data_IF_149505815874
#
_entry.id   IF_149505815874
#
_cell.length_a   1.000
_cell.length_b   1.000
_cell.length_c   1.000
_cell.angle_alpha   90.00
_cell.angle_beta   90.00
_cell.angle_gamma   90.00
#
_symmetry.space_group_name_H-M   'P 1'
#
loop_
_entity.id
_entity.type
_entity.pdbx_description
1 polymer ?
#
# COMPACT_ATOMS: atom_id res chain seq x y z
N UNK A 1 4.76 1.19 5.15
CA UNK A 1 3.48 1.44 4.88
C UNK A 1 3.14 1.27 6.66
N UNK A 2 3.21 -0.06 7.58
CA UNK A 2 3.13 0.17 8.47
C UNK A 2 3.23 0.99 9.56
N UNK A 3 4.36 1.77 9.28
CA UNK A 3 5.02 3.19 10.19
C UNK A 3 3.64 4.71 10.12
N UNK A 4 3.39 4.74 8.53
CA UNK A 4 2.51 5.95 8.19
C UNK A 4 1.05 5.12 9.10
N UNK A 5 0.65 3.91 8.70
CA UNK A 5 -0.14 3.30 9.29
C UNK A 5 -0.52 4.15 11.00
N UNK A 6 0.35 4.00 11.90
CA UNK A 6 0.65 4.45 13.42
C UNK A 6 1.09 5.67 13.46
N UNK A 7 1.35 6.30 11.90
CA UNK A 7 1.45 7.50 12.67
C UNK A 7 0.52 8.71 12.42
N UNK A 8 0.62 10.28 13.30
CA UNK A 8 0.20 11.38 13.03
C UNK A 8 0.18 11.66 11.90
N UNK A 9 0.54 11.22 10.63
CA UNK A 9 -0.12 11.62 9.10
C UNK A 9 -0.73 10.86 8.45
N UNK A 10 -1.43 9.33 9.03
CA UNK A 10 -2.01 8.61 8.38
C UNK A 10 -3.57 9.68 7.79
N UNK A 11 -3.56 9.94 8.68
CA UNK A 11 -5.35 10.92 8.37
C UNK A 11 -5.39 11.69 6.96
N UNK A 12 -4.08 12.93 7.55
CA UNK A 12 -3.36 13.69 6.36
C UNK A 12 -3.61 13.38 5.14
N UNK A 13 -2.54 12.03 4.98
CA UNK A 13 -1.92 11.34 3.74
C UNK A 13 -3.36 10.87 3.00
N UNK A 14 -4.22 9.81 3.93
CA UNK A 14 -5.62 9.48 3.45
C UNK A 14 -6.54 10.38 3.15
N UNK A 15 -6.41 12.04 3.09
CA UNK A 15 -7.79 12.79 3.02
C UNK A 15 -6.99 13.66 1.83
N UNK A 16 -5.66 13.43 1.21
CA UNK A 16 -5.15 13.88 0.19
C UNK A 16 -5.41 13.16 -1.36
N UNK A 17 -6.61 13.15 -1.67
CA UNK A 17 -7.04 12.48 -2.70
C UNK A 17 -6.13 12.45 -4.03
N UNK A 18 -6.37 13.88 -4.15
CA UNK A 18 -5.88 15.04 -5.21
C UNK A 18 -4.65 14.37 -5.49
N UNK A 19 -3.65 14.42 -4.22
CA UNK A 19 -2.32 14.11 -4.58
C UNK A 19 -2.03 12.32 -5.17
N UNK A 20 -2.78 12.12 -4.86
CA UNK A 20 -2.70 10.53 -5.40
C UNK A 20 -3.18 10.47 -6.85
N UNK A 21 -4.09 11.09 -7.16
CA UNK A 21 -4.57 11.38 -8.35
C UNK A 21 -3.40 12.46 -9.73
N UNK A 22 -2.76 13.36 -9.06
CA UNK A 22 -1.71 14.08 -9.72
C UNK A 22 -0.12 12.79 -9.68
N UNK A 23 -0.23 12.25 -8.80
CA UNK A 23 0.95 10.97 -8.83
C UNK A 23 0.48 10.03 -9.60
N UNK A 24 -0.70 9.78 -9.86
CA UNK A 24 -0.65 8.55 -10.90
C UNK A 24 -1.02 9.09 -12.33
N UNK A 25 -1.20 10.44 -12.57
CA UNK A 25 -1.12 10.95 -14.09
C UNK A 25 0.24 10.99 -14.40
N UNK A 26 1.17 11.44 -13.30
CA UNK A 26 2.42 11.45 -13.40
C UNK A 26 3.00 10.14 -13.85
N UNK A 27 2.45 9.45 -13.15
CA UNK A 27 3.25 8.22 -13.66
C UNK A 27 2.83 7.31 -14.72
N UNK A 28 1.56 7.39 -14.92
CA UNK A 28 1.02 7.20 -16.04
C UNK A 28 1.76 7.69 -17.38
N UNK A 29 1.86 9.11 -17.62
CA UNK A 29 2.97 9.88 -18.20
C UNK A 29 4.53 9.54 -18.74
N UNK A 30 5.06 9.18 -17.44
CA UNK A 30 6.39 9.01 -17.69
C UNK A 30 6.87 7.97 -17.18
N UNK A 31 6.36 6.95 -16.55
CA UNK A 31 6.29 5.42 -15.92
C UNK A 31 5.56 4.32 -16.50
N UNK A 32 4.91 4.77 -17.61
CA UNK A 32 3.77 3.56 -19.10
C UNK A 32 4.57 2.13 -18.52
N UNK A 33 3.52 1.49 -17.30
CA UNK A 33 3.82 0.19 -17.20
C UNK A 33 2.19 -0.77 -17.54
N UNK A 34 2.02 -1.53 -18.33
CA UNK A 34 1.03 -2.33 -18.42
C UNK A 34 0.62 -3.38 -16.71
N UNK A 35 1.67 -3.69 -16.03
CA UNK A 35 1.81 -4.32 -15.05
C UNK A 35 1.07 -3.77 -14.18
N UNK A 36 1.21 -2.26 -14.16
CA UNK A 36 0.71 -1.47 -13.12
C UNK A 36 -1.00 -1.01 -12.68
N UNK A 37 -1.60 -0.99 -14.09
CA UNK A 37 -2.96 -0.89 -14.29
C UNK A 37 -3.81 0.21 -13.37
N UNK A 38 -3.30 0.93 -13.93
CA UNK A 38 -3.57 2.74 -12.96
C UNK A 38 -5.11 3.00 -12.89
N UNK A 39 -5.30 2.33 -14.73
CA UNK A 39 -7.01 2.45 -14.64
C UNK A 39 -7.79 1.86 -14.10
N UNK A 40 -7.52 0.41 -13.86
CA UNK A 40 -8.07 -0.53 -12.91
C UNK A 40 -8.19 0.11 -11.41
N UNK A 41 -7.45 0.34 -11.06
CA UNK A 41 -7.07 1.07 -9.49
C UNK A 41 -7.80 2.64 -9.11
N UNK A 42 -7.72 3.16 -10.48
CA UNK A 42 -8.89 4.36 -10.39
C UNK A 42 -10.29 4.51 -10.60
N UNK A 43 -10.78 3.40 -11.86
CA UNK A 43 -11.46 2.99 -12.39
C UNK A 43 -12.88 2.04 -11.43
N UNK A 44 -12.09 1.01 -11.34
CA UNK A 44 -12.66 -0.16 -10.59
C UNK A 44 -12.41 -0.20 -8.94
N UNK A 45 -11.73 1.12 -8.79
CA UNK A 45 -11.49 1.20 -6.91
C UNK A 45 -10.87 -0.02 -6.45
N UNK A 46 -10.22 -0.39 -7.19
CA UNK A 46 -9.49 -2.25 -6.65
C UNK A 46 -7.51 -2.05 -6.38
N UNK A 47 -7.62 -0.87 -5.31
CA UNK A 47 -6.25 -0.83 -5.45
C UNK A 47 -5.85 -1.86 -4.01
N UNK A 48 -4.69 -2.57 -4.94
CA UNK A 48 -4.13 -4.00 -3.90
C UNK A 48 -3.24 -3.33 -3.40
N UNK A 49 -2.94 -3.44 -1.65
CA UNK A 49 -1.44 -3.41 -0.80
C UNK A 49 -0.98 -5.11 -0.73
N UNK A 50 -1.74 -5.83 -0.73
CA UNK A 50 -1.48 -7.58 0.06
C UNK A 50 -1.32 -7.86 -1.61
N UNK A 51 0.17 -8.32 -1.87
CA UNK A 51 -0.14 -9.67 -2.99
C UNK A 51 -0.63 -11.00 -2.75
N UNK A 52 -0.23 -11.02 -4.11
CA UNK A 52 -1.52 -12.50 -4.23
C UNK A 52 -0.17 -13.24 -3.32
N UNK A 53 -1.48 -14.56 -2.95
CA UNK A 53 -0.79 -15.95 -2.02
C UNK A 53 0.56 -16.39 -2.47
N UNK A 54 0.84 -16.80 -3.74
CA UNK A 54 2.00 -17.09 -4.61
C UNK A 54 3.59 -16.19 -3.67
N UNK A 55 3.16 -15.16 -3.64
CA UNK A 55 4.33 -14.58 -3.42
C UNK A 55 4.54 -14.11 -1.64
N UNK A 56 3.42 -14.48 -1.06
CA UNK A 56 3.55 -13.75 0.71
C UNK A 56 4.70 -14.92 1.45
N UNK A 57 4.50 -16.29 0.55
CA UNK A 57 6.06 -16.71 1.41
C UNK A 57 7.00 -16.14 1.15
N UNK A 58 7.68 -15.90 -0.19
CA UNK A 58 8.65 -15.18 -0.80
C UNK A 58 8.97 -13.73 0.59
N UNK A 59 7.92 -12.68 0.57
CA UNK A 59 8.03 -12.17 1.03
C UNK A 59 8.22 -12.31 2.36
N UNK A 60 7.77 -13.64 3.02
CA UNK A 60 8.06 -14.00 4.51
C UNK A 60 9.45 -14.14 4.99
N UNK A 61 10.50 -14.88 3.91
CA UNK A 61 11.47 -15.46 4.00
C UNK A 61 12.50 -14.04 4.18
N UNK A 62 12.42 -13.32 3.03
CA UNK A 62 12.91 -11.83 2.66
C UNK A 62 12.85 -10.95 4.04
N UNK A 63 11.55 -11.26 4.53
CA UNK A 63 11.07 -10.23 6.16
C UNK A 63 12.20 -11.06 7.02
N UNK A 64 11.80 -12.43 7.29
CA UNK A 64 13.58 -13.03 8.50
C UNK A 64 14.58 -12.47 8.16
N UNK A 65 15.11 -12.65 6.57
CA UNK A 65 16.31 -12.82 6.58
C UNK A 65 16.86 -11.34 6.72
N UNK A 66 15.88 -9.84 6.74
CA UNK A 66 16.35 -8.61 6.60
C UNK A 66 15.79 -8.43 8.32
N UNK A 67 15.63 -9.34 8.79
CA UNK A 67 14.78 -8.75 10.51
C UNK A 67 16.30 -7.37 11.03
N UNK A 68 17.73 -8.94 10.54
CA UNK A 68 18.86 -8.43 11.66
C UNK A 68 18.70 -7.06 11.03
N UNK A 69 18.51 -5.71 10.00
CA UNK A 69 18.88 -4.76 9.54
C UNK A 69 17.94 -3.92 10.51
N UNK A 70 16.94 -4.38 11.11
CA UNK A 70 15.79 -3.23 11.78
C UNK A 70 16.20 -3.07 13.24
N UNK A 71 16.19 -1.70 13.72
CA UNK A 71 16.48 -1.55 15.22
C UNK A 71 15.26 -1.26 15.90
N UNK A 72 14.88 -0.96 16.86
CA UNK A 72 13.78 -1.13 18.19
C UNK A 72 12.88 -2.29 17.97
N UNK A 73 11.40 -1.67 18.15
CA UNK A 73 10.42 -2.64 18.05
C UNK A 73 10.10 -3.17 16.65
N UNK A 74 9.91 -4.13 16.18
CA UNK A 74 10.14 -4.91 14.89
C UNK A 74 8.79 -5.23 15.25
N UNK A 75 7.85 -5.21 13.94
CA UNK A 75 6.37 -5.81 14.48
C UNK A 75 6.68 -7.45 13.17
N UNK A 76 5.45 -8.02 13.98
CA UNK A 76 5.77 -9.44 13.37
C UNK A 76 5.26 -8.97 12.08
N UNK A 77 5.28 -9.68 11.18
CA UNK A 77 4.93 -10.12 9.67
C UNK A 77 3.55 -10.61 9.23
N UNK A 78 2.80 -11.01 10.11
CA UNK A 78 1.36 -10.76 10.40
C UNK A 78 0.54 -9.24 10.92
N UNK A 79 0.88 -8.36 11.87
CA UNK A 79 0.86 -7.39 11.78
C UNK A 79 1.12 -6.72 11.20
N UNK A 80 2.21 -6.40 10.19
CA UNK A 80 2.04 -5.69 8.97
C UNK A 80 0.97 -5.99 8.09
N UNK A 81 0.98 -7.08 7.92
CA UNK A 81 -0.31 -8.03 6.82
C UNK A 81 -1.37 -7.65 7.20
N UNK A 82 -2.00 -7.43 7.88
CA UNK A 82 -3.24 -7.05 8.70
C UNK A 82 -3.44 -5.72 8.79
N UNK A 83 -2.05 -5.00 9.40
CA UNK A 83 -1.92 -3.24 8.77
C UNK A 83 -2.52 -3.04 7.64
N UNK A 84 -1.91 -3.86 6.77
CA UNK A 84 -2.25 -3.36 5.29
C UNK A 84 -3.35 -3.60 4.53
N UNK A 85 -3.58 -4.69 5.06
CA UNK A 85 -5.60 -5.12 4.79
C UNK A 85 -6.20 -4.02 5.17
N UNK A 86 -6.35 -2.84 6.61
CA UNK A 86 -7.30 -2.67 7.32
C UNK A 86 -7.14 -1.18 6.43
N UNK A 87 -5.68 -0.82 5.69
CA UNK A 87 -5.12 0.39 5.26
C UNK A 87 -5.42 0.14 3.51
N UNK A 88 -5.79 -1.24 3.02
CA UNK A 88 -6.35 -1.16 1.91
C UNK A 88 -7.51 -0.76 1.65
N UNK A 89 -8.41 -1.43 2.50
CA UNK A 89 -10.21 -1.13 3.14
C UNK A 89 -10.35 0.22 2.84
N UNK A 90 -9.58 1.12 3.80
CA UNK A 90 -9.64 2.45 4.16
C UNK A 90 -9.50 3.41 2.69
N UNK A 91 -8.02 2.91 2.16
CA UNK A 91 -8.24 3.41 0.69
C UNK A 91 -9.47 3.76 -0.71
N UNK A 92 -9.43 2.68 -0.48
CA UNK A 92 -10.37 1.58 -1.08
C UNK A 92 -12.33 2.65 -1.19
N UNK A 93 -12.14 2.77 0.38
CA UNK A 93 -13.28 3.15 1.02
C UNK A 93 -13.43 4.85 0.85
N UNK A 94 -12.19 5.23 0.71
CA UNK A 94 -12.09 6.63 0.22
C UNK A 94 -12.27 7.32 -1.21
N UNK A 95 -11.45 6.05 -1.98
CA UNK A 95 -11.74 6.22 -3.50
C UNK A 95 -13.49 6.06 -3.93
N UNK A 96 -13.98 5.12 -2.95
CA UNK A 96 -15.44 4.93 -3.16
C UNK A 96 -16.09 6.12 -3.40
N UNK A 97 -16.26 7.26 -2.32
CA UNK A 97 -16.47 8.33 -1.82
C UNK A 97 -16.26 9.58 -2.15
N UNK A 98 -15.73 9.71 -2.88
CA UNK A 98 -15.16 10.68 -4.38
C UNK A 98 -15.62 9.82 -5.44
#
# INVERSE_FOLDING_TARGET
MYCLYNSIYKKKALDDIDLLLDATQFKKKFYWSKSANYDDVLENKNLKLIPDDFRIEQVKKDYVDMKNMFYGHIPSIKQIFETLKKLEVEINDKLKTN
#
